data_IF_459774193830
#
_entry.id   IF_459774193830
#
_cell.length_a   1.000
_cell.length_b   1.000
_cell.length_c   1.000
_cell.angle_alpha   90.00
_cell.angle_beta   90.00
_cell.angle_gamma   90.00
#
_symmetry.space_group_name_H-M   'P 1'
#
loop_
_entity.id
_entity.type
_entity.pdbx_description
1 polymer ?
#
# COMPACT_ATOMS: atom_id res chain seq x y z
N UNK A 1 77.08 17.04 -26.99
CA UNK A 1 77.19 15.40 -27.34
C UNK A 1 77.24 14.63 -25.78
N UNK A 2 76.30 13.77 -26.19
CA UNK A 2 75.25 12.63 -26.56
C UNK A 2 74.23 12.54 -26.01
N UNK A 3 73.00 12.44 -26.96
CA UNK A 3 71.53 12.09 -26.24
C UNK A 3 71.49 10.47 -26.16
N UNK A 4 71.13 10.05 -25.28
CA UNK A 4 70.54 8.74 -24.65
C UNK A 4 69.11 8.49 -24.61
N UNK A 5 68.20 7.75 -25.84
CA UNK A 5 67.23 7.85 -26.00
C UNK A 5 66.82 6.37 -25.37
N UNK A 6 65.18 6.08 -24.98
CA UNK A 6 64.08 5.03 -24.54
C UNK A 6 63.97 5.10 -23.11
N UNK A 7 62.62 5.01 -22.42
CA UNK A 7 61.51 4.00 -23.07
C UNK A 7 60.17 5.06 -22.66
N UNK A 8 59.18 5.34 -23.43
CA UNK A 8 58.13 4.93 -23.09
C UNK A 8 57.90 3.83 -22.14
N UNK A 9 57.26 3.82 -20.67
CA UNK A 9 56.44 3.06 -20.16
C UNK A 9 55.00 3.61 -19.39
N UNK A 10 53.99 3.46 -20.25
CA UNK A 10 52.49 3.78 -19.99
C UNK A 10 52.34 3.24 -19.04
N UNK A 11 52.77 3.41 -17.60
CA UNK A 11 51.59 1.94 -16.67
C UNK A 11 50.07 2.42 -16.63
N UNK A 12 49.43 2.02 -17.28
CA UNK A 12 48.04 2.03 -17.28
C UNK A 12 47.62 1.20 -15.96
N UNK A 13 47.40 1.88 -14.83
CA UNK A 13 46.89 1.16 -13.76
C UNK A 13 45.26 0.87 -13.59
N UNK A 14 44.59 0.50 -14.91
CA UNK A 14 43.29 -0.41 -14.69
C UNK A 14 43.38 -1.20 -13.61
N UNK A 15 43.06 -0.68 -12.41
CA UNK A 15 42.21 -1.02 -10.96
C UNK A 15 41.08 -1.50 -11.48
N UNK A 16 40.28 -2.84 -11.59
CA UNK A 16 39.32 -3.65 -11.88
C UNK A 16 38.35 -2.89 -10.81
N UNK A 17 37.72 -2.11 -10.59
CA UNK A 17 36.97 -2.33 -9.93
C UNK A 17 35.23 -3.23 -9.77
N UNK A 18 35.44 -3.93 -9.11
CA UNK A 18 34.51 -5.16 -8.98
C UNK A 18 33.21 -4.39 -8.11
N UNK A 19 32.53 -4.01 -9.20
CA UNK A 19 30.92 -3.71 -8.93
C UNK A 19 30.34 -4.91 -8.31
N UNK A 20 30.29 -5.04 -7.27
CA UNK A 20 29.29 -6.59 -6.68
C UNK A 20 27.78 -5.59 -6.38
N UNK A 21 27.57 -6.11 -7.66
CA UNK A 21 25.67 -5.51 -7.89
C UNK A 21 25.17 -7.13 -6.91
N UNK A 22 24.90 -6.78 -5.55
CA UNK A 22 24.22 -7.85 -4.73
C UNK A 22 22.74 -7.49 -5.48
N UNK A 23 22.35 -8.91 -5.93
CA UNK A 23 21.48 -9.24 -6.40
C UNK A 23 20.01 -9.09 -5.49
N UNK A 24 19.06 -7.87 -5.94
CA UNK A 24 17.92 -7.28 -5.32
C UNK A 24 17.30 -8.69 -5.41
N UNK A 25 16.52 -9.46 -4.51
CA UNK A 25 15.85 -10.55 -4.78
C UNK A 25 14.31 -9.74 -5.60
N UNK A 26 13.64 -10.58 -6.50
CA UNK A 26 12.46 -9.85 -7.18
C UNK A 26 11.57 -10.10 -6.51
N UNK A 27 10.65 -9.18 -5.49
CA UNK A 27 10.16 -9.07 -4.70
C UNK A 27 8.97 -8.78 -5.75
N UNK A 28 8.42 -10.15 -5.49
CA UNK A 28 7.44 -10.83 -6.23
C UNK A 28 6.05 -9.25 -5.78
N UNK A 29 5.23 -8.94 -6.78
CA UNK A 29 4.39 -7.53 -6.35
C UNK A 29 3.04 -8.34 -5.75
N UNK A 30 3.09 -7.96 -4.93
CA UNK A 30 2.05 -8.45 -4.03
C UNK A 30 0.62 -7.20 -4.77
N UNK A 31 0.21 -8.06 -5.14
CA UNK A 31 -1.41 -7.22 -5.72
C UNK A 31 -1.90 -6.69 -4.42
N UNK A 32 -2.23 -5.73 -3.76
CA UNK A 32 -2.91 -5.19 -2.65
C UNK A 32 -2.60 -6.47 -1.36
N UNK A 33 -2.00 -5.89 -0.84
CA UNK A 33 -1.80 -6.25 0.98
C UNK A 33 -2.90 -6.50 1.65
N UNK A 34 -3.79 -5.31 1.50
CA UNK A 34 -4.97 -5.62 2.44
C UNK A 34 -5.91 -6.17 2.09
N UNK A 35 -6.68 -6.93 2.89
CA UNK A 35 -7.55 -8.28 2.63
C UNK A 35 -9.18 -7.72 3.57
N UNK A 36 -10.33 -7.49 3.29
CA UNK A 36 -11.42 -7.50 4.16
C UNK A 36 -12.21 -9.33 4.22
N UNK A 37 -12.20 -9.87 5.20
CA UNK A 37 -12.91 -11.37 5.50
C UNK A 37 -11.91 -11.95 4.54
N UNK A 38 -10.38 -11.99 4.34
CA UNK A 38 -9.89 -12.71 3.45
C UNK A 38 -9.54 -12.38 2.06
N UNK A 39 -10.56 -11.37 1.75
CA UNK A 39 -10.59 -11.34 0.41
C UNK A 39 -9.75 -10.07 -0.09
N UNK A 40 -8.61 -9.94 -1.23
CA UNK A 40 -8.42 -8.18 -1.34
C UNK A 40 -9.27 -7.56 -1.43
N UNK A 41 -9.27 -6.58 -0.61
CA UNK A 41 -10.29 -4.83 -0.89
C UNK A 41 -10.48 -4.57 -2.44
N UNK A 42 -11.69 -4.03 -2.33
CA UNK A 42 -12.24 -3.81 -3.51
C UNK A 42 -12.64 -2.70 -3.41
N UNK A 43 -11.35 -1.29 -3.85
CA UNK A 43 -10.95 0.09 -3.58
C UNK A 43 -12.25 1.22 -4.24
N UNK A 44 -12.86 0.48 -5.10
CA UNK A 44 -14.35 1.28 -5.57
C UNK A 44 -15.54 0.87 -4.74
N UNK A 45 -15.58 -0.07 -4.37
CA UNK A 45 -16.67 -0.51 -3.39
C UNK A 45 -16.38 -0.18 -1.73
N UNK A 46 -15.21 -0.15 -1.58
CA UNK A 46 -14.75 0.36 -0.08
C UNK A 46 -15.71 2.16 -0.12
N UNK A 47 -16.34 2.12 1.46
CA UNK A 47 -17.29 3.37 1.60
C UNK A 47 -17.49 3.69 3.19
N UNK A 48 -17.88 4.28 3.69
CA UNK A 48 -18.37 4.39 5.07
C UNK A 48 -19.00 3.43 5.63
N UNK A 49 -20.21 2.90 5.07
CA UNK A 49 -20.47 1.34 5.19
C UNK A 49 -20.03 0.12 5.09
N UNK A 50 -18.84 0.49 4.65
CA UNK A 50 -17.93 -1.13 4.57
C UNK A 50 -18.11 -1.45 6.31
N UNK A 51 -18.04 -2.70 6.14
CA UNK A 51 -17.83 -3.74 7.22
C UNK A 51 -17.19 -5.17 7.19
N UNK A 52 -16.33 -5.79 8.17
CA UNK A 52 -15.48 -6.75 7.99
C UNK A 52 -14.52 -6.38 8.60
N UNK A 53 -13.59 -7.84 8.65
CA UNK A 53 -12.15 -7.60 9.26
C UNK A 53 -11.01 -7.59 8.39
N UNK A 54 -10.50 -6.28 8.71
CA UNK A 54 -9.39 -5.81 7.53
C UNK A 54 -7.96 -6.24 8.77
N UNK A 55 -7.21 -7.18 7.69
CA UNK A 55 -6.19 -7.96 7.80
C UNK A 55 -4.94 -7.22 6.54
N UNK A 56 -3.78 -7.21 6.85
CA UNK A 56 -2.67 -6.20 6.15
C UNK A 56 -1.68 -7.88 5.90
N UNK A 57 -1.21 -8.57 5.11
CA UNK A 57 -0.33 -9.58 4.48
C UNK A 57 0.73 -9.31 3.62
N UNK A 58 1.87 -9.80 3.74
CA UNK A 58 2.88 -9.95 2.65
C UNK A 58 3.04 -10.98 2.32
N UNK A 59 3.77 -11.48 1.24
CA UNK A 59 4.21 -12.72 1.14
C UNK A 59 5.59 -13.02 1.80
N UNK A 60 5.70 -14.18 2.42
CA UNK A 60 6.66 -14.89 3.48
C UNK A 60 7.90 -15.22 2.55
N UNK A 61 9.19 -14.62 3.25
CA UNK A 61 10.16 -14.85 2.20
C UNK A 61 11.02 -16.17 2.98
N UNK A 62 10.49 -16.43 3.89
CA UNK A 62 11.10 -17.58 4.47
C UNK A 62 10.20 -18.99 4.17
N UNK A 63 9.10 -19.23 3.20
CA UNK A 63 8.52 -20.30 2.92
C UNK A 63 7.74 -20.11 2.09
N UNK A 64 6.75 -21.45 1.83
CA UNK A 64 5.41 -20.59 1.16
C UNK A 64 4.43 -20.06 1.65
N UNK A 65 3.42 -19.18 0.72
CA UNK A 65 2.22 -18.30 1.02
C UNK A 65 2.51 -17.16 1.64
N UNK A 66 1.78 -16.67 2.82
CA UNK A 66 1.39 -15.04 3.26
C UNK A 66 1.39 -15.15 4.52
N UNK A 67 2.14 -14.19 4.95
CA UNK A 67 2.22 -13.78 6.58
C UNK A 67 1.63 -12.40 6.74
N UNK A 68 1.01 -12.41 8.23
CA UNK A 68 0.08 -11.10 8.54
C UNK A 68 0.98 -10.00 8.95
N UNK A 69 0.75 -8.94 8.60
CA UNK A 69 1.31 -7.54 9.20
C UNK A 69 1.17 -6.95 10.19
N UNK A 70 1.52 -6.87 11.50
CA UNK A 70 0.98 -5.73 12.64
C UNK A 70 1.02 -4.20 11.34
N UNK A 71 -0.58 -3.57 11.99
CA UNK A 71 -0.89 -2.10 11.27
C UNK A 71 -1.51 -1.37 12.22
N UNK A 72 -1.26 -0.15 12.17
CA UNK A 72 -2.13 1.15 12.29
C UNK A 72 -3.16 1.56 11.86
N UNK A 73 -4.44 1.79 12.30
CA UNK A 73 -5.91 1.98 11.80
C UNK A 73 -6.15 3.89 12.28
N UNK A 74 -6.37 4.51 11.72
CA UNK A 74 -6.43 6.17 12.11
C UNK A 74 -7.14 6.52 11.12
N UNK A 75 -8.18 7.66 11.80
CA UNK A 75 -9.11 8.66 11.05
C UNK A 75 -7.98 9.73 10.84
N UNK A 76 -8.05 10.39 9.78
CA UNK A 76 -7.48 11.69 9.42
C UNK A 76 -8.57 12.55 8.47
N UNK A 77 -8.40 14.04 9.17
CA UNK A 77 -9.52 14.93 9.09
C UNK A 77 -8.47 16.29 9.05
N UNK A 78 -8.09 17.21 7.52
CA UNK A 78 -7.01 17.89 7.31
C UNK A 78 -6.06 17.94 8.06
N UNK A 79 -5.37 16.74 7.54
CA UNK A 79 -3.84 16.78 8.30
C UNK A 79 -4.01 15.95 9.65
N UNK A 80 -4.90 16.16 10.81
CA UNK A 80 -5.06 15.76 11.96
C UNK A 80 -5.44 14.64 12.25
N UNK A 81 -5.32 13.57 12.76
CA UNK A 81 -5.49 12.50 13.73
C UNK A 81 -6.94 12.44 14.22
N UNK A 82 -8.37 12.40 13.76
CA UNK A 82 -9.25 12.42 14.83
C UNK A 82 -9.77 11.58 15.69
N UNK A 83 -9.66 10.23 15.52
CA UNK A 83 -9.44 9.00 15.52
C UNK A 83 -8.42 7.86 15.77
N UNK A 84 -8.19 7.21 16.31
CA UNK A 84 -7.32 6.00 16.94
C UNK A 84 -8.12 4.84 16.84
N UNK A 85 -7.82 4.09 15.99
CA UNK A 85 -9.09 2.85 15.79
C UNK A 85 -8.63 1.70 16.70
N UNK A 86 -8.18 1.93 17.99
CA UNK A 86 -7.83 0.95 18.78
C UNK A 86 -6.48 1.19 18.76
N UNK A 87 -5.94 1.79 18.20
CA UNK A 87 -3.93 2.04 17.94
C UNK A 87 -3.73 3.24 19.16
N UNK A 88 -4.40 2.88 20.47
CA UNK A 88 -3.49 3.60 21.50
C UNK A 88 -2.14 3.92 21.82
N UNK A 89 -1.28 4.60 21.16
CA UNK A 89 0.05 4.49 21.22
C UNK A 89 1.05 3.66 20.92
N UNK A 90 0.49 2.32 21.50
CA UNK A 90 1.62 0.94 22.03
C UNK A 90 0.78 -0.22 21.39
N UNK A 91 -0.69 -0.31 21.12
CA UNK A 91 -1.52 -1.43 19.99
C UNK A 91 -1.57 -1.47 18.70
N UNK A 92 -0.13 -2.48 18.30
CA UNK A 92 -0.24 -2.66 17.10
C UNK A 92 -1.31 -4.05 17.06
N UNK A 93 -2.32 -3.95 15.95
CA UNK A 93 -3.39 -4.67 15.49
C UNK A 93 -2.80 -5.69 14.32
N UNK A 94 -3.26 -6.82 14.59
CA UNK A 94 -3.08 -8.12 13.54
C UNK A 94 -4.49 -7.46 12.57
N UNK A 95 -5.37 -7.64 13.00
CA UNK A 95 -7.00 -7.37 12.65
C UNK A 95 -7.80 -7.02 13.29
N UNK A 96 -8.45 -6.02 12.77
CA UNK A 96 -9.72 -4.99 12.86
C UNK A 96 -11.06 -4.78 12.35
N UNK A 97 -12.52 -5.20 12.69
CA UNK A 97 -13.67 -4.62 12.37
C UNK A 97 -13.80 -3.60 11.74
N UNK A 98 -13.32 -3.09 10.93
CA UNK A 98 -14.00 -1.61 10.00
C UNK A 98 -14.70 -0.82 10.32
N UNK A 99 -15.89 -1.47 10.32
CA UNK A 99 -16.93 -0.91 10.94
C UNK A 99 -16.91 -0.21 12.60
N UNK A 100 -15.79 -0.39 13.32
CA UNK A 100 -15.74 -0.26 14.82
C UNK A 100 -14.76 1.05 14.53
N UNK A 101 -14.30 1.23 13.60
CA UNK A 101 -13.29 2.36 13.03
C UNK A 101 -14.53 3.93 12.32
N UNK A 102 -14.89 3.22 11.19
CA UNK A 102 -15.65 3.97 10.39
C UNK A 102 -17.10 4.43 10.94
N UNK A 103 -17.42 4.05 12.05
CA UNK A 103 -19.05 4.73 12.69
C UNK A 103 -18.23 6.32 13.33
N UNK A 104 -16.71 6.55 13.23
CA UNK A 104 -16.48 7.42 13.89
C UNK A 104 -16.07 8.27 12.93
N UNK A 105 -16.23 8.16 11.31
CA UNK A 105 -15.57 8.50 10.42
C UNK A 105 -16.84 9.80 9.94
N UNK A 106 -16.50 10.80 9.48
CA UNK A 106 -17.26 11.82 8.78
C UNK A 106 -16.91 11.45 6.95
N UNK A 107 -17.67 12.01 6.22
CA UNK A 107 -17.71 12.48 4.56
C UNK A 107 -16.51 13.22 4.33
N UNK A 108 -15.18 13.29 4.02
CA UNK A 108 -14.16 14.00 3.67
C UNK A 108 -13.29 13.29 4.66
N UNK A 109 -13.23 12.68 5.41
CA UNK A 109 -12.11 11.94 6.62
C UNK A 109 -11.37 10.88 5.35
N UNK A 110 -10.16 10.72 5.64
CA UNK A 110 -9.18 9.79 5.22
C UNK A 110 -8.82 8.68 6.35
N UNK A 111 -9.36 7.31 5.78
CA UNK A 111 -8.90 6.19 6.65
C UNK A 111 -7.93 5.38 6.21
N UNK A 112 -6.92 5.92 6.97
CA UNK A 112 -5.09 5.55 7.27
C UNK A 112 -5.05 4.20 7.92
N UNK A 113 -4.63 3.25 6.88
CA UNK A 113 -4.26 1.58 7.04
C UNK A 113 -2.54 1.61 7.30
N UNK A 114 -1.33 1.71 8.07
CA UNK A 114 -0.32 1.94 7.77
C UNK A 114 0.61 0.65 8.75
N UNK A 115 1.60 -0.35 8.06
CA UNK A 115 2.27 -1.15 8.53
C UNK A 115 3.22 -0.70 10.07
N UNK A 116 3.44 -1.04 10.85
CA UNK A 116 4.47 -0.59 12.50
C UNK A 116 5.59 -1.34 11.66
N UNK A 117 6.14 -1.87 11.07
CA UNK A 117 7.22 -2.06 10.71
C UNK A 117 8.05 -0.92 9.88
N UNK A 118 8.97 -0.53 9.68
CA UNK A 118 9.55 0.31 8.45
C UNK A 118 9.56 -0.36 7.07
N UNK A 119 10.15 -1.79 7.60
CA UNK A 119 10.42 -3.00 6.01
C UNK A 119 8.95 -2.97 5.00
N UNK A 120 8.06 -2.77 5.82
CA UNK A 120 6.74 -2.99 4.88
C UNK A 120 5.99 -1.84 4.49
N UNK A 121 6.59 -0.69 4.81
CA UNK A 121 6.01 0.80 4.73
C UNK A 121 5.30 1.14 3.33
N UNK A 122 5.33 0.43 2.52
CA UNK A 122 5.08 0.45 0.87
C UNK A 122 3.27 -0.15 1.14
N UNK A 123 3.23 -0.96 2.03
CA UNK A 123 1.76 -1.74 2.45
C UNK A 123 0.77 -1.16 2.76
N UNK A 124 1.02 0.03 3.03
CA UNK A 124 0.02 1.44 3.60
C UNK A 124 -0.89 1.62 2.92
N UNK A 125 -2.22 1.98 3.04
CA UNK A 125 -2.96 2.36 2.20
C UNK A 125 -3.97 3.70 3.32
N UNK A 126 -4.60 4.81 2.04
CA UNK A 126 -5.45 5.46 2.19
C UNK A 126 -5.99 5.58 1.75
N UNK A 127 -7.84 5.55 2.35
CA UNK A 127 -8.93 5.67 1.94
C UNK A 127 -9.55 7.01 2.19
N UNK A 128 -10.18 7.36 0.88
CA UNK A 128 -10.59 8.53 1.18
C UNK A 128 -12.05 8.52 0.88
N UNK A 129 -12.89 8.63 2.21
CA UNK A 129 -14.56 8.71 2.47
C UNK A 129 -15.38 9.80 1.80
N UNK A 130 -15.64 9.31 0.64
CA UNK A 130 -16.40 10.24 0.05
C UNK A 130 -17.48 9.64 -0.01
N UNK A 131 -18.42 10.89 -0.71
CA UNK A 131 -20.16 10.88 -0.77
C UNK A 131 -20.30 9.66 -2.09
N UNK A 132 -20.26 8.25 -2.23
CA UNK A 132 -20.74 7.60 -3.26
C UNK A 132 -21.84 7.38 -4.07
N UNK A 133 -23.08 8.11 -3.71
CA UNK A 133 -24.02 8.52 -3.39
C UNK A 133 -24.41 8.74 -5.20
N UNK A 134 -23.80 10.02 -5.99
CA UNK A 134 -23.33 9.79 -7.32
C UNK A 134 -23.41 8.69 -7.80
N UNK A 135 -22.49 7.98 -7.78
CA UNK A 135 -21.61 7.05 -8.35
C UNK A 135 -22.79 5.31 -8.36
N UNK A 136 -23.51 5.36 -6.94
CA UNK A 136 -25.12 4.53 -6.68
C UNK A 136 -25.78 4.61 -8.10
N UNK A 137 -26.60 5.91 -7.65
CA UNK A 137 -27.40 6.51 -8.40
C UNK A 137 -27.25 6.85 -10.06
N UNK A 138 -26.33 7.05 -10.44
CA UNK A 138 -26.16 6.92 -12.11
C UNK A 138 -26.16 5.85 -12.31
N UNK A 139 -25.58 4.46 -12.05
CA UNK A 139 -26.00 3.53 -12.66
C UNK A 139 -27.30 3.13 -12.39
N UNK A 140 -27.94 3.55 -11.75
CA UNK A 140 -29.75 3.24 -11.67
C UNK A 140 -30.72 3.99 -12.96
N UNK A 141 -29.87 5.46 -13.07
CA UNK A 141 -30.52 5.91 -14.21
C UNK A 141 -30.05 5.85 -15.41
N UNK A 142 -29.44 5.23 -15.76
CA UNK A 142 -29.29 4.58 -17.71
C UNK A 142 -29.43 3.61 -17.70
N UNK A 143 -29.97 2.77 -17.02
CA UNK A 143 -30.89 1.55 -17.00
C UNK A 143 -32.20 1.35 -17.47
N UNK A 144 -32.60 2.86 -18.10
CA UNK A 144 -34.22 2.40 -18.92
C UNK A 144 -34.16 3.49 -20.00
N UNK A 145 -33.42 3.28 -21.17
CA UNK A 145 -33.99 3.42 -22.28
C UNK A 145 -33.86 2.30 -23.93
N UNK A 146 -34.14 1.32 -23.35
CA UNK A 146 -34.39 0.52 -24.78
C UNK A 146 -35.49 1.31 -25.57
N UNK A 147 -35.28 2.44 -26.64
CA UNK A 147 -36.02 3.09 -27.29
C UNK A 147 -36.95 1.75 -28.13
N UNK A 148 -38.47 2.32 -27.77
CA UNK A 148 -39.59 1.69 -28.18
C UNK A 148 -39.66 2.13 -29.68
N UNK A 149 -40.54 0.48 -30.20
CA UNK A 149 -40.72 0.47 -31.38
C UNK A 149 -41.30 0.98 -32.04
N UNK A 150 -40.93 1.20 -32.97
CA UNK A 150 -42.10 0.90 -34.42
C UNK A 150 -41.15 0.69 -35.69
#
# INVERSE_FOLDING_TARGET
MKRIKLSFVSIVFSTLFTVTIAARENEKIIYNPLLIDGQPINYEQFSLSSKGVITMITENTKGNGTMTIPFKVYLRRDNKIVYLGGSASTNTLSEIEISKVLKFANLGDELVIEPVDKKFQTSGRVFFLRNNLVKFMSKFLISKNPQDGC
#
